data_IF_152452336549
#
_entry.id   IF_152452336549
#
_cell.length_a   1.000
_cell.length_b   1.000
_cell.length_c   1.000
_cell.angle_alpha   90.00
_cell.angle_beta   90.00
_cell.angle_gamma   90.00
#
_symmetry.space_group_name_H-M   'P 1'
#
loop_
_entity.id
_entity.type
_entity.pdbx_description
1 polymer ?
#
# COMPACT_ATOMS: atom_id res chain seq x y z
N UNK A 1 36.59 -17.14 -39.12
CA UNK A 1 36.03 -16.27 -37.36
C UNK A 1 35.40 -15.25 -37.67
N UNK A 2 35.03 -14.60 -38.19
CA UNK A 2 34.74 -12.95 -38.55
C UNK A 2 32.74 -13.68 -38.88
N UNK A 3 33.15 -14.66 -39.50
CA UNK A 3 31.08 -14.88 -39.65
C UNK A 3 30.37 -15.58 -37.69
N UNK A 4 31.45 -16.51 -36.94
CA UNK A 4 31.08 -16.65 -35.37
C UNK A 4 30.77 -15.39 -34.78
N UNK A 5 31.75 -14.19 -35.19
CA UNK A 5 30.95 -12.92 -34.13
C UNK A 5 30.35 -12.39 -34.24
N UNK A 6 29.74 -12.09 -35.64
CA UNK A 6 28.75 -11.52 -35.81
C UNK A 6 27.15 -12.52 -35.08
N UNK A 7 27.48 -13.67 -35.21
CA UNK A 7 26.34 -14.72 -34.59
C UNK A 7 26.31 -14.63 -32.97
N UNK A 8 27.58 -14.81 -32.49
CA UNK A 8 28.00 -14.18 -31.00
C UNK A 8 27.46 -12.79 -30.58
N UNK A 9 27.30 -11.60 -30.89
CA UNK A 9 26.82 -10.50 -31.38
C UNK A 9 24.95 -10.44 -31.22
N UNK A 10 24.58 -10.66 -32.42
CA UNK A 10 23.26 -11.36 -32.34
C UNK A 10 22.59 -11.99 -31.28
N UNK A 11 23.17 -12.78 -30.59
CA UNK A 11 22.40 -12.98 -29.15
C UNK A 11 22.40 -12.12 -27.87
N UNK A 12 23.03 -10.90 -28.29
CA UNK A 12 23.28 -10.23 -27.08
C UNK A 12 22.20 -8.90 -27.01
N UNK A 13 21.51 -8.70 -27.81
CA UNK A 13 20.21 -7.87 -28.21
C UNK A 13 19.24 -8.38 -28.57
N UNK A 14 18.56 -9.39 -27.20
CA UNK A 14 17.63 -9.44 -26.49
C UNK A 14 17.45 -8.13 -25.98
N UNK A 15 16.38 -7.24 -26.68
CA UNK A 15 15.79 -6.43 -25.92
C UNK A 15 14.35 -6.59 -25.03
N UNK A 16 14.99 -7.02 -24.05
CA UNK A 16 14.23 -7.40 -22.82
C UNK A 16 13.45 -6.52 -22.69
N UNK A 17 12.08 -5.92 -23.02
CA UNK A 17 11.36 -4.95 -22.62
C UNK A 17 10.88 -5.51 -21.39
N UNK A 18 11.80 -4.50 -20.33
CA UNK A 18 11.01 -4.68 -18.98
C UNK A 18 9.54 -5.02 -18.57
N UNK A 19 8.75 -6.29 -18.70
CA UNK A 19 7.16 -6.36 -18.22
C UNK A 19 7.09 -5.65 -16.74
N UNK A 20 6.61 -4.46 -16.85
CA UNK A 20 5.83 -4.42 -15.40
C UNK A 20 4.98 -5.31 -14.88
N UNK A 21 5.18 -5.55 -13.72
CA UNK A 21 4.65 -6.49 -12.97
C UNK A 21 2.84 -5.95 -12.78
N UNK A 22 2.09 -6.89 -12.23
CA UNK A 22 0.22 -6.34 -12.60
C UNK A 22 0.55 -5.70 -11.05
N UNK A 23 0.92 -5.78 -9.95
CA UNK A 23 1.06 -5.35 -8.76
C UNK A 23 1.91 -3.84 -8.94
N UNK A 24 2.98 -3.72 -9.79
CA UNK A 24 3.72 -2.18 -10.04
C UNK A 24 2.79 -1.48 -11.17
N UNK A 25 1.75 -2.11 -11.74
CA UNK A 25 0.95 -1.38 -13.07
C UNK A 25 -0.24 -0.63 -11.64
N UNK A 26 -1.06 -1.54 -10.99
CA UNK A 26 -2.08 -1.65 -10.02
C UNK A 26 -1.32 -0.06 -9.19
N UNK A 27 -0.49 0.03 -8.30
CA UNK A 27 0.34 0.74 -7.71
C UNK A 27 0.71 1.86 -8.72
N UNK A 28 0.97 2.01 -9.73
CA UNK A 28 1.08 3.54 -10.57
C UNK A 28 -0.29 3.92 -10.73
N UNK A 29 -1.07 2.84 -11.30
CA UNK A 29 -2.97 3.67 -11.69
C UNK A 29 -3.23 4.43 -10.22
N UNK A 30 -3.51 3.22 -9.38
CA UNK A 30 -3.64 4.12 -7.81
C UNK A 30 -3.04 5.08 -7.51
N UNK A 31 -1.55 5.20 -7.74
CA UNK A 31 -1.09 6.54 -6.81
C UNK A 31 -1.47 7.51 -8.09
N UNK A 32 -1.47 7.63 -9.24
CA UNK A 32 -1.98 8.36 -9.95
C UNK A 32 -3.34 9.04 -10.18
N UNK A 33 -4.36 8.30 -9.50
CA UNK A 33 -5.53 8.16 -9.03
C UNK A 33 -5.81 9.47 -8.02
N UNK A 34 -5.15 8.88 -6.68
CA UNK A 34 -4.72 9.67 -5.55
C UNK A 34 -4.03 11.28 -5.97
N UNK A 35 -3.38 11.06 -7.09
CA UNK A 35 -2.63 12.15 -7.26
C UNK A 35 -3.47 13.45 -8.18
N UNK A 36 -4.36 12.29 -8.97
CA UNK A 36 -5.53 14.11 -9.85
C UNK A 36 -6.27 14.68 -8.86
N UNK A 37 -6.84 15.56 -9.70
CA UNK A 37 -7.45 16.62 -9.26
C UNK A 37 -8.79 16.25 -9.08
N UNK A 38 -9.68 15.39 -9.67
CA UNK A 38 -10.86 14.33 -9.46
C UNK A 38 -10.84 13.98 -7.66
N UNK A 39 -9.80 13.32 -7.61
CA UNK A 39 -9.80 12.52 -6.16
C UNK A 39 -9.64 13.89 -5.49
N UNK A 40 -8.83 14.82 -5.14
CA UNK A 40 -8.89 16.08 -4.47
C UNK A 40 -9.90 16.49 -4.74
N UNK A 41 -10.50 16.74 -5.65
CA UNK A 41 -12.04 17.37 -5.06
C UNK A 41 -12.35 16.63 -4.41
N UNK A 42 -12.89 15.69 -4.48
CA UNK A 42 -13.66 14.41 -3.52
C UNK A 42 -13.26 14.18 -2.32
N UNK A 43 -11.89 14.72 -2.14
CA UNK A 43 -11.44 14.55 -0.71
C UNK A 43 -11.99 15.82 -0.11
N UNK A 44 -11.87 16.66 -0.44
CA UNK A 44 -12.19 18.05 -0.13
C UNK A 44 -13.98 18.44 0.52
N UNK A 45 -14.49 18.13 -0.53
CA UNK A 45 -16.28 17.29 -0.38
C UNK A 45 -16.65 16.46 0.69
N UNK A 46 -15.79 15.35 0.27
CA UNK A 46 -16.71 13.96 1.61
C UNK A 46 -15.48 13.85 2.36
N UNK A 47 -14.48 14.71 2.90
CA UNK A 47 -13.32 14.50 3.69
C UNK A 47 -12.64 13.65 4.15
N UNK A 48 -11.86 13.59 4.62
CA UNK A 48 -10.20 12.41 4.33
C UNK A 48 -10.70 10.77 4.66
N UNK A 49 -11.94 10.67 5.78
CA UNK A 49 -12.22 9.35 6.15
C UNK A 49 -13.07 8.40 4.86
N UNK A 50 -13.98 9.62 4.77
CA UNK A 50 -15.00 8.81 3.42
C UNK A 50 -14.26 8.82 1.76
N UNK A 51 -13.30 9.78 1.65
CA UNK A 51 -12.19 9.44 0.53
C UNK A 51 -11.49 8.01 0.32
N UNK A 52 -11.44 7.55 1.63
CA UNK A 52 -10.44 6.39 1.55
C UNK A 52 -11.70 5.28 0.81
N UNK A 53 -13.02 5.09 1.30
CA UNK A 53 -13.81 3.89 0.38
C UNK A 53 -13.46 4.71 -1.22
N UNK A 54 -13.47 5.38 -1.65
CA UNK A 54 -13.05 5.76 -2.92
C UNK A 54 -11.73 5.24 -3.28
N UNK A 55 -10.84 5.58 -3.25
CA UNK A 55 -9.38 4.81 -3.23
C UNK A 55 -9.85 3.17 -3.26
N UNK A 56 -10.02 2.72 -2.17
CA UNK A 56 -10.39 1.62 -1.94
C UNK A 56 -11.27 0.79 -3.67
N UNK A 57 -12.63 1.65 -3.89
CA UNK A 57 -13.27 1.05 -4.60
C UNK A 57 -12.65 1.53 -6.39
N UNK A 58 -11.93 2.49 -6.04
CA UNK A 58 -10.92 2.38 -7.86
C UNK A 58 -10.39 1.57 -7.55
N UNK A 59 -9.60 1.21 -6.35
CA UNK A 59 -8.64 -0.51 -7.00
C UNK A 59 -9.65 -1.78 -6.79
N UNK A 60 -10.40 -1.90 -6.39
CA UNK A 60 -10.99 -2.95 -6.65
C UNK A 60 -11.60 -3.33 -8.07
N UNK A 61 -12.01 -1.92 -8.85
CA UNK A 61 -11.95 -1.80 -9.74
C UNK A 61 -11.14 -2.34 -10.91
N UNK A 62 -10.26 -1.47 -10.49
CA UNK A 62 -8.83 -1.71 -11.70
C UNK A 62 -8.41 -2.83 -11.79
N UNK A 63 -8.29 -3.47 -10.45
CA UNK A 63 -7.76 -5.03 -10.35
C UNK A 63 -8.87 -5.79 -10.43
N UNK A 64 -10.13 -5.80 -11.00
CA UNK A 64 -11.18 -6.65 -11.59
C UNK A 64 -11.88 -7.62 -10.27
N UNK A 65 -11.95 -6.64 -9.45
CA UNK A 65 -12.23 -7.78 -7.77
C UNK A 65 -11.47 -8.58 -7.48
N UNK A 66 -10.05 -8.68 -7.85
CA UNK A 66 -9.21 -9.39 -7.08
C UNK A 66 -8.56 -8.70 -5.69
N UNK A 67 -9.32 -8.86 -4.57
CA UNK A 67 -9.01 -8.00 -3.43
C UNK A 67 -7.72 -8.15 -2.99
N UNK A 68 -7.21 -9.90 -3.29
CA UNK A 68 -5.84 -9.53 -2.90
C UNK A 68 -4.62 -9.13 -3.51
N UNK A 69 -4.49 -8.90 -4.45
CA UNK A 69 -3.94 -8.01 -5.10
C UNK A 69 -4.57 -6.21 -5.16
N UNK A 70 -5.42 -6.24 -4.62
CA UNK A 70 -6.15 -5.02 -4.13
C UNK A 70 -5.57 -4.01 -3.03
N UNK A 71 -5.54 -5.30 -1.59
CA UNK A 71 -4.98 -5.02 -0.38
C UNK A 71 -3.95 -4.96 -0.86
N UNK A 72 -2.88 -5.77 -1.24
CA UNK A 72 -1.64 -5.52 -1.69
C UNK A 72 -1.35 -4.31 -2.36
N UNK A 73 -1.35 -4.26 -3.03
CA UNK A 73 -1.42 -2.72 -4.67
C UNK A 73 -1.72 -1.33 -3.09
N UNK A 74 -2.81 -1.22 -2.60
CA UNK A 74 -3.44 -0.53 -1.60
C UNK A 74 -2.00 0.14 -0.40
N UNK A 75 -2.29 -1.34 -0.13
CA UNK A 75 -0.58 -1.20 0.98
C UNK A 75 0.59 -0.32 0.57
N UNK A 76 0.73 -0.87 -0.74
CA UNK A 76 2.30 -0.25 -1.35
C UNK A 76 2.11 1.67 -1.91
N UNK A 77 0.69 1.41 -2.43
CA UNK A 77 0.08 2.80 -3.35
C UNK A 77 0.22 4.14 -1.92
N UNK A 78 -0.42 3.81 -1.01
CA UNK A 78 -0.60 4.51 0.23
C UNK A 78 0.47 4.63 1.10
N UNK A 79 1.96 3.93 0.82
CA UNK A 79 3.13 4.30 1.59
C UNK A 79 3.64 5.58 1.25
N UNK A 80 3.65 6.46 2.42
CA UNK A 80 3.96 8.13 1.73
C UNK A 80 5.66 8.00 1.91
N UNK A 81 6.31 6.82 1.81
CA UNK A 81 7.90 6.58 1.33
C UNK A 81 8.31 6.30 -0.64
N UNK A 82 8.99 6.63 -1.00
CA UNK A 82 9.78 6.56 -2.30
C UNK A 82 10.53 5.31 -1.79
N UNK A 83 10.99 5.04 -1.12
CA UNK A 83 11.82 3.23 -1.10
C UNK A 83 11.99 2.82 0.37
N UNK A 84 11.60 1.61 0.11
CA UNK A 84 11.64 0.80 1.45
C UNK A 84 13.27 0.33 1.53
N UNK A 85 13.81 0.70 2.90
CA UNK A 85 15.02 -0.40 3.22
C UNK A 85 14.76 -1.32 3.11
N UNK A 86 15.42 -2.63 2.26
CA UNK A 86 15.34 -4.05 2.66
C UNK A 86 16.82 -4.38 3.59
N UNK A 87 17.34 -4.91 4.30
CA UNK A 87 18.11 -5.65 4.90
C UNK A 87 18.36 -7.06 4.15
N UNK A 88 19.60 -6.90 3.63
CA UNK A 88 20.02 -8.49 2.99
C UNK A 88 20.73 -9.07 4.05
N UNK A 89 20.09 -10.00 4.93
CA UNK A 89 20.49 -10.86 6.13
C UNK A 89 21.47 -11.81 6.20
N UNK A 90 22.00 -11.99 4.88
CA UNK A 90 23.58 -12.81 4.51
C UNK A 90 25.15 -11.65 4.61
N UNK A 91 24.68 -10.30 4.44
CA UNK A 91 25.67 -9.42 4.07
C UNK A 91 25.23 -8.27 4.69
N UNK A 92 24.56 -7.43 5.54
CA UNK A 92 24.02 -6.72 6.69
C UNK A 92 24.00 -5.76 5.43
N UNK A 93 24.02 -5.78 4.61
CA UNK A 93 23.73 -4.86 3.60
C UNK A 93 22.48 -3.80 3.74
N UNK A 94 22.04 -2.75 3.14
CA UNK A 94 20.70 -2.40 3.18
C UNK A 94 20.38 -1.62 1.87
N UNK A 95 19.43 -2.60 1.26
CA UNK A 95 18.83 -1.96 -0.56
C UNK A 95 17.85 -1.13 -0.24
N UNK A 96 18.13 0.20 -0.78
CA UNK A 96 16.40 0.74 -0.60
C UNK A 96 15.77 0.24 -2.52
N UNK A 97 14.71 -0.13 -1.72
CA UNK A 97 14.04 -0.99 -2.82
C UNK A 97 12.79 0.23 -3.66
N UNK A 98 12.94 0.89 -4.54
CA UNK A 98 11.74 1.84 -4.89
C UNK A 98 10.26 0.85 -4.95
N UNK A 99 9.51 1.79 -3.76
CA UNK A 99 8.25 1.17 -3.78
C UNK A 99 7.02 2.12 -4.65
N UNK A 100 7.48 2.63 -5.42
CA UNK A 100 6.50 3.66 -6.23
C UNK A 100 7.17 3.93 -8.19
N UNK A 101 6.51 3.23 -9.02
CA UNK A 101 7.46 3.15 -10.39
C UNK A 101 6.75 4.76 -10.99
N UNK A 102 6.20 5.52 -9.91
CA UNK A 102 5.35 6.85 -10.86
C UNK A 102 6.42 7.65 -10.20
N UNK A 103 6.29 7.96 -11.63
CA UNK A 103 7.32 10.26 -11.80
C UNK A 103 7.32 10.90 -10.51
N UNK A 104 8.59 11.53 -10.39
CA UNK A 104 8.08 12.41 -8.70
C UNK A 104 6.91 13.14 -8.69
N UNK A 105 6.56 13.64 -9.56
CA UNK A 105 5.61 14.81 -9.83
C UNK A 105 3.92 14.07 -9.17
N UNK A 106 3.84 12.30 -10.11
CA UNK A 106 2.72 12.02 -9.17
C UNK A 106 2.86 12.08 -7.72
N UNK A 107 4.43 11.45 -7.50
CA UNK A 107 4.83 10.81 -6.12
C UNK A 107 4.40 11.68 -5.35
N UNK A 108 4.82 12.93 -5.82
CA UNK A 108 4.09 14.48 -4.45
C UNK A 108 3.40 14.79 -4.68
N UNK A 109 2.44 14.94 -5.64
CA UNK A 109 0.60 14.95 -5.99
C UNK A 109 0.19 14.05 -4.60
N UNK A 110 0.47 12.59 -5.20
CA UNK A 110 -0.24 11.86 -4.09
C UNK A 110 0.15 11.84 -2.82
N UNK A 111 1.47 11.65 -2.62
CA UNK A 111 1.56 11.86 -1.13
C UNK A 111 1.07 13.16 -0.35
N UNK A 112 0.85 14.01 -1.25
CA UNK A 112 -0.04 15.42 -0.64
C UNK A 112 -1.62 15.61 -0.22
N UNK A 113 -1.58 14.27 -1.21
CA UNK A 113 -3.24 14.32 -1.65
C UNK A 113 -3.82 13.14 -0.63
N UNK A 114 -3.03 12.63 -0.43
CA UNK A 114 -3.40 11.39 0.73
C UNK A 114 -4.16 11.43 2.00
N UNK A 115 -5.32 10.97 2.18
CA UNK A 115 -6.11 11.17 3.45
C UNK A 115 -5.64 11.70 4.17
N UNK A 116 -5.20 12.43 5.16
CA UNK A 116 -4.16 12.25 6.83
C UNK A 116 -5.00 12.81 7.95
N UNK A 117 -6.21 13.48 7.76
CA UNK A 117 -7.53 12.98 8.96
C UNK A 117 -8.76 12.35 9.09
N UNK A 118 -8.33 11.22 9.19
CA UNK A 118 -9.91 10.29 9.89
C UNK A 118 -9.63 9.54 11.13
N UNK A 119 -8.64 10.18 12.04
CA UNK A 119 -8.78 10.00 13.31
C UNK A 119 -9.43 10.87 13.87
N UNK A 120 -10.03 10.34 15.48
CA UNK A 120 -10.57 11.81 16.49
C UNK A 120 -9.19 12.89 16.68
N UNK A 121 -8.30 11.62 17.09
CA UNK A 121 -6.59 12.49 17.89
C UNK A 121 -5.50 12.33 16.46
N UNK A 122 -5.94 12.36 15.52
CA UNK A 122 -5.06 13.08 14.44
C UNK A 122 -4.10 14.24 14.67
N UNK A 123 -2.73 14.31 14.69
CA UNK A 123 -1.93 15.07 14.72
C UNK A 123 -2.16 16.21 13.66
N UNK A 124 -1.77 17.44 14.27
CA UNK A 124 -2.17 18.67 14.01
C UNK A 124 -1.78 18.95 12.66
N UNK A 125 -0.18 18.45 12.51
CA UNK A 125 0.97 18.53 11.94
C UNK A 125 0.17 17.98 10.41
N UNK A 126 1.31 18.75 9.36
CA UNK A 126 0.68 18.10 7.61
C UNK A 126 1.38 16.70 7.06
N UNK A 127 1.45 16.03 8.68
CA UNK A 127 2.12 14.63 8.24
C UNK A 127 0.56 13.70 8.52
N UNK A 128 -0.19 14.03 9.83
CA UNK A 128 -1.42 13.60 10.54
C UNK A 128 -0.91 12.15 10.58
N UNK A 129 -1.90 10.93 9.86
CA UNK A 129 -2.28 9.48 9.74
C UNK A 129 -1.99 9.36 8.49
N UNK A 130 -0.75 9.73 7.75
CA UNK A 130 -0.57 9.16 6.53
C UNK A 130 0.03 8.04 6.01
N UNK A 131 1.02 7.55 7.32
CA UNK A 131 1.09 6.39 6.81
C UNK A 131 0.20 5.20 7.51
N UNK A 132 -0.84 5.72 8.24
CA UNK A 132 -1.51 4.68 8.81
C UNK A 132 -2.09 3.81 7.66
N UNK A 133 -2.96 4.70 6.34
CA UNK A 133 -3.57 3.84 5.63
C UNK A 133 -2.74 2.45 4.85
N UNK A 134 -1.42 2.67 4.81
CA UNK A 134 -0.55 1.51 4.58
C UNK A 134 -0.72 0.11 5.62
N UNK A 135 -0.61 0.81 6.68
CA UNK A 135 -0.54 -0.39 7.58
C UNK A 135 -1.97 -0.73 7.89
N UNK A 136 -3.16 -0.09 7.68
CA UNK A 136 -4.58 -0.57 7.38
C UNK A 136 -4.44 -1.48 6.46
N UNK A 137 -3.94 -1.06 5.05
CA UNK A 137 -4.74 -2.23 3.81
C UNK A 137 -3.53 -3.29 4.12
N UNK A 138 -2.14 -3.53 4.77
CA UNK A 138 -1.08 -4.42 4.44
C UNK A 138 -1.35 -5.14 5.53
N UNK A 139 -2.10 -5.21 6.73
CA UNK A 139 -2.48 -6.03 7.27
C UNK A 139 -3.80 -6.62 7.60
N UNK A 140 -5.02 -5.84 6.61
CA UNK A 140 -5.88 -6.07 5.39
C UNK A 140 -5.25 -7.39 4.70
N UNK A 141 -4.36 -7.10 3.74
CA UNK A 141 -3.92 -7.95 3.05
C UNK A 141 -3.53 -9.54 3.26
N UNK A 142 -2.24 -9.19 4.92
CA UNK A 142 -2.62 -10.13 5.57
C UNK A 142 -3.13 -11.26 6.05
N UNK A 143 -4.22 -10.44 6.87
CA UNK A 143 -5.23 -11.55 7.27
C UNK A 143 -6.60 -11.40 5.83
N UNK A 144 -6.37 -11.28 4.98
CA UNK A 144 -7.39 -11.71 3.66
C UNK A 144 -7.05 -13.10 3.23
N UNK A 145 -5.46 -12.66 3.11
CA UNK A 145 -4.31 -13.94 2.12
C UNK A 145 -3.79 -15.40 2.90
N UNK A 146 -4.33 -15.39 4.16
CA UNK A 146 -4.19 -16.27 5.26
C UNK A 146 -4.58 -17.55 4.74
N UNK A 147 -5.57 -17.87 4.09
CA UNK A 147 -6.12 -18.93 3.32
C UNK A 147 -5.56 -19.11 1.95
N UNK A 148 -4.93 -18.62 1.00
CA UNK A 148 -5.01 -18.67 -0.51
C UNK A 148 -3.88 -18.58 -0.88
N UNK A 149 -2.64 -18.59 -0.44
CA UNK A 149 -1.04 -17.72 -1.03
C UNK A 149 0.03 -19.20 -1.40
N UNK A 150 0.11 -19.30 -2.50
CA UNK A 150 1.79 -19.77 -2.62
C UNK A 150 2.55 -18.48 -2.83
N UNK A 151 3.80 -18.47 -1.75
CA UNK A 151 4.36 -17.18 -1.71
C UNK A 151 5.60 -16.99 -3.52
N UNK A 152 5.20 -16.20 -4.56
CA UNK A 152 5.93 -15.76 -4.96
C UNK A 152 7.14 -14.97 -4.31
N UNK A 153 8.44 -15.60 -4.74
CA UNK A 153 9.25 -15.11 -3.69
C UNK A 153 9.34 -13.72 -3.46
N UNK A 154 8.72 -12.41 -5.00
CA UNK A 154 8.83 -10.85 -4.54
C UNK A 154 7.81 -10.36 -3.61
N UNK A 155 6.91 -11.48 -3.55
CA UNK A 155 5.62 -10.97 -2.51
C UNK A 155 5.90 -11.72 -0.94
N UNK A 156 6.41 -12.39 -0.81
CA UNK A 156 7.33 -13.05 0.21
C UNK A 156 8.11 -11.74 0.75
N UNK A 157 8.99 -11.61 0.03
CA UNK A 157 9.94 -10.49 0.65
C UNK A 157 9.40 -8.93 1.03
N UNK A 158 8.54 -8.48 0.01
CA UNK A 158 7.94 -7.31 0.19
C UNK A 158 6.66 -7.43 1.56
N UNK A 159 6.37 -8.71 1.81
CA UNK A 159 5.61 -9.18 2.78
C UNK A 159 6.57 -9.35 4.85
N UNK A 160 7.58 -10.13 4.10
CA UNK A 160 8.92 -9.84 5.19
C UNK A 160 9.49 -8.70 5.50
N UNK A 161 9.57 -7.98 4.59
CA UNK A 161 10.02 -6.52 4.83
C UNK A 161 9.07 -5.74 5.59
N UNK A 162 7.91 -5.45 5.31
CA UNK A 162 6.62 -4.96 5.67
C UNK A 162 6.78 -5.30 7.08
N UNK A 163 6.40 -6.46 7.45
CA UNK A 163 6.66 -7.00 8.93
C UNK A 163 7.79 -6.69 10.17
N UNK A 164 8.86 -6.46 9.09
CA UNK A 164 10.07 -6.30 9.63
C UNK A 164 10.25 -5.07 10.44
N UNK A 165 9.69 -4.11 9.16
CA UNK A 165 9.97 -2.69 9.37
C UNK A 165 8.54 -2.72 10.74
N UNK A 166 7.72 -3.08 10.81
CA UNK A 166 6.57 -2.99 11.88
C UNK A 166 7.43 -3.56 13.08
N UNK A 167 8.04 -4.45 13.15
CA UNK A 167 9.00 -4.97 13.94
C UNK A 167 10.20 -4.23 14.79
N UNK A 168 10.85 -3.31 13.84
CA UNK A 168 12.24 -2.60 13.88
C UNK A 168 11.59 -1.21 14.59
N UNK A 169 10.73 -0.71 14.24
CA UNK A 169 9.69 0.48 15.17
C UNK A 169 9.57 0.19 16.34
N UNK A 170 11.22 0.68 17.49
CA UNK A 170 11.52 -0.03 18.53
C UNK A 170 10.79 1.15 19.49
N UNK A 171 10.27 2.02 19.21
CA UNK A 171 9.06 2.92 19.94
C UNK A 171 7.95 2.25 19.34
N UNK A 172 6.86 1.92 20.63
CA UNK A 172 5.43 1.40 20.17
C UNK A 172 5.25 2.83 19.90
N UNK A 173 4.32 2.94 19.04
CA UNK A 173 3.64 3.65 18.49
C UNK A 173 1.72 2.62 18.46
N UNK A 174 1.47 3.08 19.47
CA UNK A 174 0.13 3.08 20.04
C UNK A 174 -1.13 3.16 18.91
N UNK A 175 -0.66 3.97 17.58
CA UNK A 175 -1.62 4.47 16.59
C UNK A 175 -1.52 3.40 15.84
N UNK A 176 -0.60 2.98 15.60
CA UNK A 176 0.03 1.53 14.93
C UNK A 176 -0.50 0.03 15.02
N UNK A 177 -0.42 0.04 16.40
CA UNK A 177 -1.24 -1.18 16.69
C UNK A 177 -2.98 -1.45 16.57
N UNK A 178 -3.55 -0.46 16.99
CA UNK A 178 -5.03 -0.23 16.86
C UNK A 178 -4.84 -0.11 15.10
N UNK A 179 -4.14 0.76 14.23
CA UNK A 179 -4.86 0.48 12.94
C UNK A 179 -4.41 -1.27 12.34
N UNK A 180 -3.40 -1.26 12.47
CA UNK A 180 -2.75 -2.74 12.39
C UNK A 180 -4.21 -3.51 12.32
N UNK A 181 -4.89 -3.40 13.69
CA UNK A 181 -6.41 -4.17 14.55
C UNK A 181 -7.02 -4.05 13.62
N UNK A 182 -7.55 -3.03 13.30
CA UNK A 182 -8.44 -2.65 12.32
C UNK A 182 -8.59 -3.16 10.71
N UNK A 183 -6.87 -2.88 10.49
CA UNK A 183 -6.56 -3.41 9.11
C UNK A 183 -6.93 -5.23 9.43
N UNK A 184 -6.98 -5.71 10.48
CA UNK A 184 -7.13 -7.30 10.42
C UNK A 184 -8.60 -7.47 10.33
N UNK A 185 -9.23 -6.66 11.16
CA UNK A 185 -10.78 -6.97 11.21
C UNK A 185 -11.36 -6.55 10.08
N UNK A 186 -11.00 -5.90 8.76
CA UNK A 186 -11.60 -5.47 7.75
C UNK A 186 -10.92 -6.20 6.36
N UNK A 187 -9.73 -7.13 6.58
CA UNK A 187 -9.23 -8.17 5.94
C UNK A 187 -10.17 -9.38 6.44
N UNK A 188 -10.70 -9.63 7.64
CA UNK A 188 -11.42 -10.86 7.57
C UNK A 188 -12.73 -10.56 7.33
N UNK A 189 -13.32 -9.13 7.71
CA UNK A 189 -14.96 -9.40 7.54
C UNK A 189 -15.10 -8.97 5.90
N UNK A 190 -14.12 -8.39 5.06
CA UNK A 190 -14.14 -8.74 3.68
C UNK A 190 -14.35 -9.80 3.03
N UNK A 191 -13.86 -11.19 3.70
CA UNK A 191 -13.83 -12.41 3.50
C UNK A 191 -15.42 -12.87 2.86
N UNK A 192 -16.17 -12.30 4.17
CA UNK A 192 -17.51 -12.78 4.28
C UNK A 192 -18.70 -11.94 3.86
N UNK A 193 -18.30 -10.71 3.74
CA UNK A 193 -18.98 -9.47 2.67
C UNK A 193 -17.80 -8.48 2.34
N UNK A 194 -18.23 -8.34 0.68
CA UNK A 194 -17.92 -7.47 -0.51
C UNK A 194 -17.78 -6.59 -0.16
N UNK A 195 -19.27 -6.14 0.37
CA UNK A 195 -19.76 -4.92 0.42
C UNK A 195 -19.09 -3.72 1.24
N UNK A 196 -18.74 -4.29 2.41
CA UNK A 196 -18.10 -3.89 3.38
C UNK A 196 -16.74 -2.38 2.95
N UNK A 197 -16.56 -1.55 3.87
CA UNK A 197 -16.24 -0.33 2.91
C UNK A 197 -14.73 0.23 4.24
N UNK A 198 -13.36 0.73 3.84
CA UNK A 198 -12.47 0.59 4.79
C UNK A 198 -12.83 1.48 5.94
N UNK A 199 -13.65 2.82 5.72
CA UNK A 199 -14.17 3.61 6.54
C UNK A 199 -15.00 2.98 7.78
N UNK A 200 -15.91 2.41 7.27
CA UNK A 200 -16.71 1.48 8.21
C UNK A 200 -16.18 0.95 9.27
N UNK A 201 -14.86 0.43 8.88
CA UNK A 201 -14.25 -0.19 9.89
C UNK A 201 -13.25 0.67 10.77
N UNK A 202 -12.59 2.07 10.00
CA UNK A 202 -11.85 2.90 10.30
C UNK A 202 -12.73 3.56 11.48
N UNK A 203 -13.80 4.28 11.51
CA UNK A 203 -14.54 4.74 12.25
C UNK A 203 -14.81 4.08 13.60
N UNK A 204 -14.33 2.95 13.85
CA UNK A 204 -14.56 1.96 15.20
C UNK A 204 -13.72 2.51 15.94
N UNK A 205 -12.59 3.01 15.45
CA UNK A 205 -11.60 3.49 16.61
C UNK A 205 -12.23 4.80 17.03
N UNK A 206 -12.99 5.55 16.66
CA UNK A 206 -13.29 6.68 16.98
C UNK A 206 -14.97 6.34 17.87
N UNK A 207 -15.35 5.80 17.59
CA UNK A 207 -16.34 5.21 18.77
C UNK A 207 -16.22 4.38 19.58
N UNK A 208 -15.05 3.90 19.59
CA UNK A 208 -14.62 2.82 20.76
C UNK A 208 -13.90 3.83 21.80
N UNK A 209 -13.33 5.05 21.34
CA UNK A 209 -12.86 6.02 22.42
C UNK A 209 -13.68 6.50 22.76
N UNK A 210 -15.02 7.37 22.30
CA UNK A 210 -15.67 8.24 22.54
C UNK A 210 -17.11 7.33 23.65
N UNK A 211 -17.40 5.74 23.05
CA UNK A 211 -17.64 5.11 23.72
C UNK A 211 -17.79 4.31 25.24
N UNK A 212 -16.04 3.90 25.12
CA UNK A 212 -15.59 3.90 26.39
C UNK A 212 -14.81 4.63 26.77
N UNK A 213 -15.43 6.20 27.34
CA UNK A 213 -14.53 7.10 27.98
C UNK A 213 -13.87 6.33 29.38
N UNK A 214 -12.59 6.26 29.60
CA UNK A 214 -12.13 6.13 31.09
C UNK A 214 -12.52 6.57 32.05
#
# INVERSE_FOLDING_TARGET
MRLLTILFFSLIISISFPQQSNLSKAVNQISSYIASGEFNQLRKEMGDLSSVDSIFNFTIRFTKNDYSESLLALSAATLPYREVPIVIPLINSVLNFPLVSADDSIYDLKNKNLPIRFFYDTPTDDYGDKDKLAHFFGFAFLEYSTLSFDFGNLIGYFTEAFEEDFKVQSSIDYRDLEVNFLGKCFGKLLKDDKSILPSQILVMRTLYYFGNPL
#
